data_IF_552249625872
#
_entry.id   IF_552249625872
#
_cell.length_a   1.000
_cell.length_b   1.000
_cell.length_c   1.000
_cell.angle_alpha   90.00
_cell.angle_beta   90.00
_cell.angle_gamma   90.00
#
_symmetry.space_group_name_H-M   'P 1'
#
loop_
_entity.id
_entity.type
_entity.pdbx_description
1 polymer ?
#
# COMPACT_ATOMS: atom_id res chain seq x y z
N UNK A 1 -16.05 8.99 -1.90
CA UNK A 1 -15.65 9.42 -0.91
C UNK A 1 -14.25 8.48 -1.02
N UNK A 2 -13.07 9.48 -0.61
CA UNK A 2 -11.55 8.87 -0.72
C UNK A 2 -11.03 8.45 0.55
N UNK A 3 -10.33 7.47 0.84
CA UNK A 3 -9.78 6.94 1.97
C UNK A 3 -8.46 7.56 1.98
N UNK A 4 -8.18 8.19 3.18
CA UNK A 4 -7.09 8.88 3.25
C UNK A 4 -6.37 8.39 4.48
N UNK A 5 -5.03 8.39 4.36
CA UNK A 5 -3.99 8.03 5.52
C UNK A 5 -4.28 9.03 6.69
N UNK A 6 -4.33 8.83 7.70
CA UNK A 6 -4.87 9.26 9.19
C UNK A 6 -3.26 10.49 9.06
N UNK A 7 -1.97 10.40 8.80
CA UNK A 7 -0.97 10.59 9.35
C UNK A 7 -0.51 11.87 7.98
N UNK A 8 -0.90 11.81 7.10
CA UNK A 8 0.10 12.48 5.42
C UNK A 8 -1.37 12.81 4.69
N UNK A 9 -2.18 12.65 5.11
CA UNK A 9 -3.33 12.65 4.46
C UNK A 9 -3.56 12.41 3.02
N UNK A 10 -2.62 11.53 2.75
CA UNK A 10 -2.32 10.77 1.27
C UNK A 10 -3.17 9.55 0.77
N UNK A 11 -4.32 9.74 -0.20
CA UNK A 11 -4.88 8.67 -0.79
C UNK A 11 -4.32 7.28 -0.42
N UNK A 12 -5.02 6.39 -0.22
CA UNK A 12 -4.38 4.93 0.57
C UNK A 12 -4.49 4.25 -0.82
N UNK A 13 -3.79 3.40 -0.69
CA UNK A 13 -4.07 1.85 -2.09
C UNK A 13 -3.84 1.07 -0.97
N UNK A 14 -4.54 -0.12 -2.00
CA UNK A 14 -4.56 -1.41 -1.69
C UNK A 14 -4.09 -2.33 -2.16
N UNK A 15 -3.41 -3.31 -1.53
CA UNK A 15 -2.36 -4.46 -1.84
C UNK A 15 -3.47 -5.66 -1.67
N UNK A 16 -2.99 -6.93 -2.28
CA UNK A 16 -3.72 -8.06 -1.73
C UNK A 16 -2.59 -8.56 -1.04
N UNK A 17 -3.64 -9.76 -0.30
CA UNK A 17 -2.95 -10.66 0.97
C UNK A 17 -2.11 -11.57 -0.10
N UNK A 18 -1.51 -11.56 -0.49
CA UNK A 18 -0.41 -12.07 -1.56
C UNK A 18 1.04 -11.52 -1.30
N UNK A 19 0.54 -10.29 -1.76
CA UNK A 19 1.23 -9.03 -2.08
C UNK A 19 2.30 -8.83 -0.76
N UNK A 20 0.88 -8.21 0.37
CA UNK A 20 1.56 -8.10 1.43
C UNK A 20 2.32 -9.30 2.21
N UNK A 21 2.07 -10.49 1.61
CA UNK A 21 3.06 -11.73 2.42
C UNK A 21 4.13 -11.60 1.57
N UNK A 22 4.46 -11.61 0.43
CA UNK A 22 5.55 -11.13 -0.31
C UNK A 22 6.65 -9.61 0.14
N UNK A 23 5.87 -8.80 0.36
CA UNK A 23 6.65 -7.10 1.24
C UNK A 23 6.94 -7.84 2.27
N UNK A 24 6.34 -8.66 3.11
CA UNK A 24 6.44 -9.23 5.06
C UNK A 24 8.03 -9.87 4.71
N UNK A 25 7.51 -10.96 3.52
CA UNK A 25 9.13 -11.95 3.57
C UNK A 25 10.31 -11.41 3.42
N UNK A 26 10.03 -9.95 1.91
CA UNK A 26 11.49 -9.94 1.46
C UNK A 26 11.76 -8.59 2.19
N UNK A 27 11.15 -7.71 2.70
CA UNK A 27 11.64 -6.57 3.23
C UNK A 27 11.57 -6.27 5.10
N UNK A 28 10.56 -7.51 5.45
CA UNK A 28 10.33 -7.56 7.06
C UNK A 28 10.01 -5.89 7.65
N UNK A 29 9.43 -5.32 6.96
CA UNK A 29 9.19 -3.67 7.04
C UNK A 29 8.34 -3.48 8.35
N UNK A 30 8.53 -2.95 9.13
CA UNK A 30 7.79 -2.59 10.49
C UNK A 30 6.55 -1.48 9.73
N UNK A 31 5.47 -2.06 8.97
CA UNK A 31 4.12 -1.34 8.31
C UNK A 31 3.55 -0.70 9.66
N UNK A 32 3.54 0.62 9.70
CA UNK A 32 2.84 1.18 10.91
C UNK A 32 1.14 1.86 10.42
N UNK A 33 1.20 1.71 9.31
CA UNK A 33 -0.37 1.94 9.12
C UNK A 33 -1.53 0.83 8.96
N UNK A 34 -0.81 -0.17 8.49
CA UNK A 34 -1.60 -1.86 8.39
C UNK A 34 -2.61 -2.13 9.60
N UNK A 35 -2.42 -1.69 10.52
CA UNK A 35 -3.44 -1.33 12.54
C UNK A 35 -4.19 -1.00 12.59
N UNK A 36 -4.24 -0.07 11.67
CA UNK A 36 -5.33 1.15 11.30
C UNK A 36 -6.18 1.57 10.54
N UNK A 37 -6.16 0.95 9.30
CA UNK A 37 -6.65 1.03 8.12
C UNK A 37 -7.71 -0.82 7.82
N UNK A 38 -9.00 0.02 7.70
CA UNK A 38 -10.20 -1.27 8.34
C UNK A 38 -9.99 -2.31 6.91
N UNK A 39 -10.06 -3.23 7.66
CA UNK A 39 -10.24 -4.59 6.47
C UNK A 39 -11.39 -4.50 5.27
N UNK A 40 -10.99 -3.86 4.41
CA UNK A 40 -12.31 -4.20 3.33
C UNK A 40 -13.46 -5.11 3.71
N UNK A 41 -14.48 -5.07 3.71
CA UNK A 41 -15.58 -6.21 3.84
C UNK A 41 -15.32 -7.33 2.94
N UNK A 42 -14.73 -7.54 2.40
CA UNK A 42 -14.72 -8.25 1.25
C UNK A 42 -13.39 -8.55 0.66
N UNK A 43 -12.61 -9.83 1.34
CA UNK A 43 -11.69 -10.42 1.08
C UNK A 43 -9.97 -10.15 0.15
N UNK A 44 -9.00 -9.97 1.29
CA UNK A 44 -8.09 -10.34 0.79
C UNK A 44 -7.27 -8.61 0.50
N UNK A 45 -7.64 -7.88 0.35
CA UNK A 45 -7.31 -6.29 0.23
C UNK A 45 -6.61 -5.68 1.32
N UNK A 46 -5.96 -4.94 1.56
CA UNK A 46 -5.03 -4.30 2.55
C UNK A 46 -4.78 -2.89 2.17
N UNK A 47 -5.32 -2.00 2.70
CA UNK A 47 -4.71 -0.94 2.83
C UNK A 47 -3.91 -0.28 3.62
N UNK A 48 -2.50 0.36 2.72
CA UNK A 48 -1.60 0.63 2.84
C UNK A 48 -1.31 2.76 2.54
N UNK A 49 -0.51 2.98 3.07
CA UNK A 49 -0.26 4.87 2.83
C UNK A 49 1.13 4.31 1.58
N UNK A 50 0.67 4.52 0.71
CA UNK A 50 1.85 4.96 -0.56
C UNK A 50 2.78 5.50 -0.23
N UNK A 51 2.66 6.85 1.20
CA UNK A 51 3.61 8.22 1.41
C UNK A 51 4.30 7.54 2.47
N UNK A 52 3.94 6.99 3.58
CA UNK A 52 4.30 7.28 4.59
C UNK A 52 4.68 5.55 4.87
N UNK A 53 4.25 4.21 3.94
CA UNK A 53 5.28 3.13 3.69
C UNK A 53 5.48 2.97 2.11
N UNK A 54 6.13 4.11 1.42
CA UNK A 54 6.59 3.48 0.69
C UNK A 54 7.99 2.58 0.65
N UNK A 55 8.33 2.50 1.36
CA UNK A 55 9.81 1.44 1.35
C UNK A 55 9.09 0.12 1.35
N UNK A 56 7.84 0.14 1.67
CA UNK A 56 7.02 -1.16 2.47
C UNK A 56 6.50 -1.93 0.80
N UNK A 57 6.27 -0.41 -0.36
CA UNK A 57 5.58 -0.63 -1.32
C UNK A 57 6.58 -0.81 -2.53
N UNK A 58 7.82 -1.47 -2.18
CA UNK A 58 9.32 -1.57 -2.68
C UNK A 58 9.81 -0.45 -3.75
N UNK A 59 9.59 1.02 -2.86
CA UNK A 59 10.07 2.11 -3.47
C UNK A 59 11.90 2.12 -3.78
N UNK A 60 12.35 1.38 -3.24
CA UNK A 60 14.11 0.95 -3.53
C UNK A 60 14.24 -0.08 -3.67
N UNK A 61 13.66 -0.82 -3.88
CA UNK A 61 13.43 -2.28 -5.07
C UNK A 61 13.83 -1.70 -6.73
N UNK A 62 14.02 -2.31 -7.35
CA UNK A 62 14.55 -1.97 -9.34
C UNK A 62 13.06 -2.47 -9.48
N UNK A 63 11.93 -3.48 -8.43
CA UNK A 63 10.34 -3.75 -8.76
C UNK A 63 10.23 -3.52 -7.81
N UNK A 64 9.02 -2.57 -7.86
CA UNK A 64 8.14 -2.43 -7.01
C UNK A 64 6.77 -3.58 -6.87
N UNK A 65 6.32 -3.47 -5.75
CA UNK A 65 5.25 -4.62 -5.31
C UNK A 65 3.70 -3.58 -6.25
N UNK A 66 2.56 -4.62 -6.52
CA UNK A 66 1.82 -4.54 -7.00
C UNK A 66 0.95 -3.70 -6.16
N UNK A 67 0.30 -2.67 -6.78
CA UNK A 67 -0.62 -1.84 -5.96
C UNK A 67 -2.21 -1.67 -6.39
N UNK A 68 -3.12 -1.59 -5.64
CA UNK A 68 -4.17 -0.97 -6.80
C UNK A 68 -4.97 0.01 -6.01
N UNK A 69 -4.80 1.38 -6.86
CA UNK A 69 -5.87 2.63 -6.34
C UNK A 69 -7.30 1.95 -6.38
N UNK A 70 -7.63 3.46 -5.51
CA UNK A 70 -9.34 3.05 -5.24
C UNK A 70 -10.29 3.27 -6.13
N UNK A 71 -9.75 3.51 -7.47
CA UNK A 71 -10.70 3.22 -8.71
C UNK A 71 -10.79 2.32 -9.04
N UNK A 72 -9.85 0.77 -8.41
CA UNK A 72 -9.43 -0.39 -9.20
C UNK A 72 -8.59 -0.16 -9.93
N UNK A 73 -7.68 0.56 -10.43
CA UNK A 73 -6.43 0.54 -11.26
C UNK A 73 -5.32 0.01 -10.65
N UNK A 74 -4.72 -1.24 -11.21
CA UNK A 74 -3.53 -1.42 -10.89
C UNK A 74 -2.14 -0.75 -11.12
N UNK A 75 -1.34 -0.33 -10.44
CA UNK A 75 0.20 0.35 -10.66
C UNK A 75 1.23 -0.15 -9.85
N UNK A 76 2.24 0.53 -9.64
CA UNK A 76 3.29 0.28 -8.60
C UNK A 76 3.39 1.94 -7.65
N UNK A 77 4.19 1.85 -6.78
CA UNK A 77 4.64 2.98 -6.21
C UNK A 77 5.72 4.12 -6.84
N UNK A 78 6.70 3.78 -8.18
CA UNK A 78 6.70 4.28 -8.95
C UNK A 78 6.08 4.89 -9.97
N UNK A 79 4.78 4.35 -9.94
CA UNK A 79 4.17 5.37 -10.96
C UNK A 79 3.43 6.41 -10.16
N UNK A 80 3.30 6.16 -8.93
CA UNK A 80 2.41 7.42 -8.25
C UNK A 80 3.37 8.50 -7.94
N UNK A 81 2.10 10.06 -9.04
CA UNK A 81 3.20 11.22 -8.57
C UNK A 81 2.93 11.84 -6.79
N UNK A 82 3.74 11.43 -5.92
CA UNK A 82 3.48 11.48 -4.68
C UNK A 82 4.86 12.77 -4.03
N UNK A 83 5.47 13.45 -4.81
CA UNK A 83 6.07 14.16 -4.59
C UNK A 83 6.73 15.11 -5.84
#
# INVERSE_FOLDING_TARGET
MAIECKHCHTAVVFVTESTLNDIKKLLQPNIKTLSTQATAPSSSLHAICPRCDAYALGLDLNTAFPIILQNGQQTTIHELDLW
#
